data_IF_291869440098
#
_entry.id   IF_291869440098
#
_cell.length_a   1.000
_cell.length_b   1.000
_cell.length_c   1.000
_cell.angle_alpha   90.00
_cell.angle_beta   90.00
_cell.angle_gamma   90.00
#
_symmetry.space_group_name_H-M   'P 1'
#
loop_
_entity.id
_entity.type
_entity.pdbx_description
1 polymer ?
#
# COMPACT_ATOMS: atom_id res chain seq x y z
N UNK A 1 -9.57 -34.07 1.84
CA UNK A 1 -10.19 -32.57 2.88
C UNK A 1 -9.13 -32.09 3.09
N UNK A 2 -9.11 -31.08 2.95
CA UNK A 2 -7.78 -29.54 3.57
C UNK A 2 -6.23 -29.10 2.78
N UNK A 3 -7.14 -29.00 1.70
CA UNK A 3 -5.77 -28.45 0.93
C UNK A 3 -5.00 -27.15 1.53
N UNK A 4 -3.84 -27.20 2.51
CA UNK A 4 -2.98 -26.65 3.25
C UNK A 4 -2.61 -25.08 2.16
N UNK A 5 -3.38 -24.33 1.90
CA UNK A 5 -3.06 -22.99 1.32
C UNK A 5 -2.24 -22.44 1.66
N UNK A 6 -0.94 -22.57 1.14
CA UNK A 6 0.18 -21.51 1.50
C UNK A 6 0.07 -20.36 1.63
N UNK A 7 -0.56 -20.13 1.40
CA UNK A 7 -0.83 -18.07 1.57
C UNK A 7 -2.15 -17.66 2.96
N UNK A 8 -2.09 -18.60 4.07
CA UNK A 8 -2.45 -18.92 5.33
C UNK A 8 -1.61 -19.01 6.00
N UNK A 9 -0.71 -18.30 6.19
CA UNK A 9 -0.12 -18.02 7.26
C UNK A 9 0.19 -15.92 7.37
N UNK A 10 -0.76 -15.95 8.90
CA UNK A 10 -0.34 -15.15 9.97
C UNK A 10 0.83 -15.06 10.31
N UNK A 11 1.74 -14.25 9.65
CA UNK A 11 3.20 -14.06 9.72
C UNK A 11 3.24 -13.01 10.59
N UNK A 12 3.90 -12.99 11.59
CA UNK A 12 4.04 -11.66 12.95
C UNK A 12 4.41 -10.70 12.20
N UNK A 13 3.81 -9.48 12.04
CA UNK A 13 4.36 -8.58 11.96
C UNK A 13 6.07 -7.76 12.48
N UNK A 14 6.65 -7.62 11.61
CA UNK A 14 8.10 -7.22 11.99
C UNK A 14 8.69 -5.70 11.63
N UNK A 15 9.77 -5.87 11.48
CA UNK A 15 10.24 -4.06 11.50
C UNK A 15 10.09 -3.21 10.23
N UNK A 16 10.04 -4.24 9.31
CA UNK A 16 9.65 -3.93 7.72
C UNK A 16 8.06 -3.62 7.49
N UNK A 17 7.52 -4.32 8.16
CA UNK A 17 5.94 -4.12 8.39
C UNK A 17 5.69 -2.37 8.66
N UNK A 18 5.89 -2.52 9.85
CA UNK A 18 5.91 -1.17 10.57
C UNK A 18 6.33 0.29 9.87
N UNK A 19 7.71 -0.37 9.56
CA UNK A 19 8.08 0.92 8.50
C UNK A 19 6.88 1.00 7.06
N UNK A 20 6.74 -0.17 6.97
CA UNK A 20 5.50 -0.47 5.50
C UNK A 20 4.22 0.71 6.26
N UNK A 21 3.58 0.53 7.46
CA UNK A 21 2.49 1.02 7.74
C UNK A 21 2.60 2.90 7.88
N UNK A 22 3.63 2.80 8.19
CA UNK A 22 4.17 4.62 8.20
C UNK A 22 4.07 5.14 7.27
N UNK A 23 4.42 4.34 5.73
CA UNK A 23 4.38 5.05 4.43
C UNK A 23 3.55 4.99 4.15
N UNK A 24 2.19 4.49 4.74
CA UNK A 24 0.82 4.69 3.94
C UNK A 24 0.21 5.90 3.89
N UNK A 25 0.05 6.71 5.06
CA UNK A 25 -0.49 7.44 5.39
C UNK A 25 -0.14 8.57 4.20
N UNK A 26 1.46 8.92 4.44
CA UNK A 26 2.24 10.13 3.05
C UNK A 26 1.59 9.38 1.91
N UNK A 27 1.13 7.95 1.71
CA UNK A 27 1.30 8.16 0.16
C UNK A 27 -0.50 8.23 -0.30
N UNK A 28 -1.23 8.21 0.81
CA UNK A 28 -2.35 8.28 0.66
C UNK A 28 -2.65 9.92 0.39
N UNK A 29 -2.24 11.04 1.69
CA UNK A 29 -2.05 12.41 1.61
C UNK A 29 -1.26 13.11 0.21
N UNK A 30 0.19 12.02 -0.45
CA UNK A 30 0.17 12.82 -2.37
C UNK A 30 -1.01 12.50 -2.77
N UNK A 31 -1.71 11.16 -3.00
CA UNK A 31 -2.41 11.12 -3.88
C UNK A 31 -3.79 12.61 -4.04
N UNK A 32 -3.85 12.44 -2.47
CA UNK A 32 -5.07 13.58 -2.52
C UNK A 32 -4.34 15.37 -3.18
N UNK A 33 -2.83 15.42 -2.62
CA UNK A 33 -2.79 16.69 -3.32
C UNK A 33 -2.04 16.69 -4.85
N UNK A 34 -2.03 15.62 -5.64
CA UNK A 34 -1.41 15.34 -7.34
C UNK A 34 -2.72 14.76 -8.23
N UNK A 35 -3.54 15.34 -8.30
CA UNK A 35 -4.78 15.07 -9.04
C UNK A 35 -4.36 14.97 -10.52
N UNK A 36 -3.12 15.04 -11.01
CA UNK A 36 -2.53 14.73 -11.82
C UNK A 36 -1.98 12.83 -12.33
N UNK A 37 -1.98 12.51 -11.01
CA UNK A 37 -1.42 10.98 -10.71
C UNK A 37 -2.92 9.84 -11.11
N UNK A 38 -3.69 10.43 -10.20
CA UNK A 38 -5.24 9.51 -10.68
C UNK A 38 -6.15 10.72 -11.10
N UNK A 39 -6.47 10.67 -12.50
CA UNK A 39 -6.96 11.90 -12.85
C UNK A 39 -8.58 11.65 -12.44
N UNK A 40 -9.29 10.44 -11.89
CA UNK A 40 -10.35 10.08 -11.26
C UNK A 40 -10.18 10.02 -9.87
N UNK A 41 -11.05 11.38 -9.29
CA UNK A 41 -10.99 12.23 -7.63
C UNK A 41 -11.82 11.05 -6.86
N UNK A 42 -12.88 10.25 -7.07
CA UNK A 42 -13.43 9.04 -6.25
C UNK A 42 -12.87 7.77 -6.52
N UNK A 43 -11.82 7.32 -7.51
CA UNK A 43 -10.80 6.13 -7.39
C UNK A 43 -9.27 6.66 -6.55
N UNK A 44 -9.21 7.96 -6.58
CA UNK A 44 -8.04 8.85 -5.44
C UNK A 44 -8.83 8.30 -4.08
N UNK A 45 -9.60 8.51 -3.88
CA UNK A 45 -10.41 8.73 -2.68
C UNK A 45 -10.85 7.04 -2.10
N UNK A 46 -10.84 6.47 -3.11
CA UNK A 46 -10.67 4.53 -2.28
C UNK A 46 -8.98 4.20 -2.04
N UNK A 47 -8.47 4.60 -3.29
CA UNK A 47 -6.76 3.90 -3.10
C UNK A 47 -6.38 4.47 -1.72
N UNK A 48 -7.03 6.15 -1.23
CA UNK A 48 -6.68 6.74 0.19
C UNK A 48 -6.84 6.01 1.28
N UNK A 49 -7.82 5.15 1.13
CA UNK A 49 -8.74 4.75 2.11
C UNK A 49 -8.64 3.20 2.14
N UNK A 50 -8.25 2.53 1.38
CA UNK A 50 -7.37 1.29 1.27
C UNK A 50 -5.46 1.32 1.76
N UNK A 51 -5.01 2.44 1.25
CA UNK A 51 -3.75 2.66 2.24
C UNK A 51 -3.53 3.05 3.81
N UNK A 52 -5.10 3.79 4.31
CA UNK A 52 -4.96 3.86 5.31
C UNK A 52 -5.43 2.70 6.29
N UNK A 53 -6.64 1.80 5.63
CA UNK A 53 -7.21 0.60 6.45
C UNK A 53 -6.09 -0.48 6.63
N UNK A 54 -4.95 -0.44 5.36
CA UNK A 54 -3.92 -1.21 4.91
C UNK A 54 -2.70 -0.73 6.34
N UNK A 55 -2.63 0.48 6.38
CA UNK A 55 -1.89 0.97 7.78
C UNK A 55 -1.95 0.78 9.07
N UNK A 56 -3.77 0.68 9.66
CA UNK A 56 -4.34 0.49 10.81
C UNK A 56 -4.04 -1.25 10.95
N UNK A 57 -4.40 -1.59 10.47
CA UNK A 57 -4.03 -3.47 10.12
C UNK A 57 -2.27 -3.79 10.49
N UNK A 58 -1.76 -3.43 10.02
CA UNK A 58 -0.20 -3.21 9.96
C UNK A 58 0.08 -3.11 11.35
N UNK A 59 -0.07 -1.34 12.09
CA UNK A 59 0.16 -0.53 13.50
C UNK A 59 -0.54 -1.82 14.69
N UNK A 60 -1.26 -2.13 14.54
CA UNK A 60 -2.20 -2.71 15.00
C UNK A 60 -1.71 -4.73 15.24
N UNK A 61 -0.58 -4.79 14.27
CA UNK A 61 0.11 -6.12 14.42
C UNK A 61 -0.46 -7.24 13.80
N UNK A 62 -1.04 -7.15 13.24
CA UNK A 62 -1.50 -7.80 11.98
C UNK A 62 -1.38 -7.73 10.51
N UNK A 63 -1.30 -9.21 9.83
CA UNK A 63 -0.57 -9.35 8.55
C UNK A 63 -1.53 -9.06 7.91
N UNK A 64 -1.64 -8.43 6.81
CA UNK A 64 -2.29 -8.06 5.50
C UNK A 64 -2.22 -9.30 4.45
N UNK A 65 -3.51 -9.31 4.14
CA UNK A 65 -3.44 -10.70 3.27
C UNK A 65 -1.89 -10.15 1.80
N UNK A 66 -0.89 -11.20 1.57
CA UNK A 66 0.04 -10.85 0.51
C UNK A 66 -0.32 -10.29 -0.63
N UNK A 67 -1.95 -10.33 -1.29
CA UNK A 67 -2.01 -10.09 -2.46
C UNK A 67 -2.80 -8.54 -1.99
N UNK A 68 -3.04 -7.82 -0.96
CA UNK A 68 -3.49 -6.71 -0.66
C UNK A 68 -1.76 -6.35 -0.24
N UNK A 69 -0.76 -6.72 0.36
CA UNK A 69 0.66 -6.30 0.83
C UNK A 69 1.32 -5.97 -0.55
N UNK A 70 1.11 -6.79 -1.96
CA UNK A 70 1.94 -6.62 -2.85
C UNK A 70 1.36 -5.77 -3.59
N UNK A 71 -0.41 -5.36 -3.80
CA UNK A 71 -0.48 -4.37 -4.60
C UNK A 71 -0.26 -3.15 -3.78
N UNK A 72 -0.12 -2.86 -2.68
CA UNK A 72 0.04 -1.44 -1.85
C UNK A 72 1.69 -1.07 -2.36
N UNK A 73 2.72 -2.42 -2.43
CA UNK A 73 4.44 -2.48 -2.56
C UNK A 73 4.13 -1.71 -3.91
N UNK A 74 3.33 -2.14 -5.13
CA UNK A 74 3.75 -1.55 -6.51
C UNK A 74 2.65 -0.58 -6.98
N UNK A 75 1.80 -0.13 -5.73
CA UNK A 75 1.83 1.25 -6.03
C UNK A 75 2.24 2.08 -5.52
N UNK A 76 3.19 2.26 -4.27
CA UNK A 76 4.09 3.04 -3.78
C UNK A 76 5.18 3.03 -4.47
N UNK A 77 5.68 2.04 -5.51
CA UNK A 77 7.06 2.10 -6.15
C UNK A 77 5.81 3.01 -7.93
N UNK A 78 4.85 2.15 -8.33
CA UNK A 78 4.74 3.07 -9.62
C UNK A 78 4.38 4.75 -9.23
N UNK A 79 4.36 5.30 -7.90
CA UNK A 79 4.18 6.55 -7.57
C UNK A 79 5.51 7.14 -7.38
N UNK A 80 6.35 6.49 -6.80
CA UNK A 80 7.99 6.64 -6.52
C UNK A 80 8.43 7.17 -8.05
N UNK A 81 8.42 6.62 -9.22
CA UNK A 81 8.48 6.57 -10.44
C UNK A 81 8.03 7.04 -11.34
N UNK A 82 6.55 8.12 -10.89
CA UNK A 82 5.77 9.05 -11.71
C UNK A 82 6.28 9.90 -10.91
N UNK A 83 6.95 10.30 -9.42
CA UNK A 83 7.59 11.43 -9.07
C UNK A 83 8.73 12.16 -9.07
N UNK A 84 9.85 10.98 -9.94
CA UNK A 84 10.93 10.69 -10.05
C UNK A 84 11.44 12.21 -10.99
N UNK A 85 11.96 13.18 -10.79
CA UNK A 85 12.18 13.95 -11.61
C UNK A 85 13.43 13.34 -12.66
N UNK A 86 13.75 12.16 -12.48
CA UNK A 86 15.00 12.22 -13.44
C UNK A 86 14.36 11.52 -14.96
N UNK A 87 15.00 11.79 -16.15
CA UNK A 87 14.13 11.33 -17.66
C UNK A 87 13.80 10.14 -17.73
N UNK A 88 13.11 9.66 -18.03
CA UNK A 88 12.82 8.04 -18.50
C UNK A 88 13.51 7.59 -18.94
N UNK A 89 14.43 6.61 -19.31
CA UNK A 89 15.43 6.25 -20.65
C UNK A 89 14.51 5.83 -21.89
#
# INVERSE_FOLDING_TARGET
MGGNSRYDRDRPVGDREAAEARAFPAIAELLAHRPELITDRAVAGQVAHVLHDSAIELDADRPLPIGVRRAVRGLAAALRAAMDPRPKP
#
